data_IF_690559444898
#
_entry.id   IF_690559444898
#
_cell.length_a   1.000
_cell.length_b   1.000
_cell.length_c   1.000
_cell.angle_alpha   90.00
_cell.angle_beta   90.00
_cell.angle_gamma   90.00
#
_symmetry.space_group_name_H-M   'P 1'
#
loop_
_entity.id
_entity.type
_entity.pdbx_description
1 polymer ?
#
# COMPACT_ATOMS: atom_id res chain seq x y z
N UNK A 1 1.08 -20.56 3.40
CA UNK A 1 0.38 -19.35 2.68
C UNK A 1 0.30 -19.26 1.24
N UNK A 2 1.59 -20.06 0.21
CA UNK A 2 1.33 -20.62 -0.87
C UNK A 2 0.22 -21.35 -1.45
N UNK A 3 -0.26 -22.86 -0.51
CA UNK A 3 -1.01 -23.13 -1.16
C UNK A 3 -2.51 -22.59 -1.03
N UNK A 4 -2.61 -21.79 -0.10
CA UNK A 4 -3.75 -20.76 0.10
C UNK A 4 -3.50 -19.93 -0.76
N UNK A 5 -2.76 -19.35 -1.08
CA UNK A 5 -2.86 -18.10 -2.62
C UNK A 5 -3.51 -18.74 -3.91
N UNK A 6 -2.62 -20.27 -4.35
CA UNK A 6 -2.81 -21.34 -5.54
C UNK A 6 -4.29 -21.15 -5.58
N UNK A 7 -4.85 -22.32 -4.10
CA UNK A 7 -6.38 -22.22 -4.16
C UNK A 7 -7.45 -21.07 -5.01
N UNK A 8 -7.02 -19.81 -4.28
CA UNK A 8 -7.92 -18.50 -4.55
C UNK A 8 -7.41 -17.95 -5.89
N UNK A 9 -5.95 -18.24 -6.38
CA UNK A 9 -5.61 -18.16 -7.96
C UNK A 9 -6.56 -19.03 -9.05
N UNK A 10 -7.16 -20.26 -8.64
CA UNK A 10 -7.29 -21.02 -9.27
C UNK A 10 -9.15 -20.61 -9.39
N UNK A 11 -9.86 -20.06 -8.40
CA UNK A 11 -10.86 -19.28 -8.85
C UNK A 11 -10.77 -18.21 -8.94
N UNK A 12 -9.80 -17.35 -10.14
CA UNK A 12 -9.58 -16.03 -10.53
C UNK A 12 -9.19 -15.17 -9.69
N UNK A 13 -9.03 -15.10 -8.38
CA UNK A 13 -8.03 -14.11 -8.01
C UNK A 13 -6.69 -14.19 -7.64
N UNK A 14 -6.18 -13.90 -8.74
CA UNK A 14 -5.02 -14.06 -9.18
C UNK A 14 -3.90 -13.12 -7.98
N UNK A 15 -3.80 -12.59 -7.49
CA UNK A 15 -3.16 -11.29 -6.42
C UNK A 15 -4.33 -11.47 -4.88
N UNK A 16 -4.54 -12.48 -4.65
CA UNK A 16 -5.54 -12.13 -3.04
C UNK A 16 -4.31 -12.25 -1.74
N UNK A 17 -5.05 -12.41 -0.90
CA UNK A 17 -4.68 -11.95 0.76
C UNK A 17 -3.48 -12.66 0.84
N UNK A 18 -3.29 -14.36 0.48
CA UNK A 18 -2.49 -14.90 1.14
C UNK A 18 -1.42 -14.82 0.12
N UNK A 19 -1.60 -14.40 -1.24
CA UNK A 19 -0.65 -14.08 -2.19
C UNK A 19 0.56 -12.93 -1.55
N UNK A 20 -0.45 -11.94 -1.57
CA UNK A 20 0.48 -10.91 -0.80
C UNK A 20 1.15 -11.20 0.29
N UNK A 21 0.50 -11.60 1.30
CA UNK A 21 1.23 -12.51 2.06
C UNK A 21 2.51 -13.18 2.23
N UNK A 22 2.45 -13.94 1.23
CA UNK A 22 3.39 -14.89 0.91
C UNK A 22 4.49 -13.65 0.12
N UNK A 23 4.28 -13.31 -1.09
CA UNK A 23 5.20 -12.69 -1.54
C UNK A 23 6.11 -11.56 -0.24
N UNK A 24 5.20 -10.56 0.86
CA UNK A 24 5.58 -10.11 1.32
C UNK A 24 6.46 -10.85 2.76
N UNK A 25 6.23 -11.99 2.62
CA UNK A 25 7.12 -13.09 3.96
C UNK A 25 8.48 -13.23 3.25
N UNK A 26 8.00 -13.99 1.67
CA UNK A 26 9.44 -14.23 0.55
C UNK A 26 10.36 -13.16 0.87
N UNK A 27 9.98 -11.68 0.41
CA UNK A 27 10.62 -11.27 -0.21
C UNK A 27 11.78 -10.18 0.89
N UNK A 28 11.59 -11.00 2.07
CA UNK A 28 12.63 -10.54 3.03
C UNK A 28 13.57 -10.88 2.47
N UNK A 29 14.92 -9.44 3.21
CA UNK A 29 16.29 -9.77 3.20
C UNK A 29 16.96 -10.02 4.21
N UNK A 30 17.45 -10.91 3.95
CA UNK A 30 18.78 -11.76 5.18
C UNK A 30 19.98 -10.33 6.11
N UNK A 31 20.22 -9.66 4.80
CA UNK A 31 21.17 -9.06 5.07
C UNK A 31 20.66 -7.17 4.54
N UNK A 32 21.37 -6.27 5.98
CA UNK A 32 21.33 -4.72 5.54
C UNK A 32 22.85 -4.29 5.69
N UNK A 33 23.15 -3.80 4.65
CA UNK A 33 24.65 -2.68 5.25
C UNK A 33 24.15 -1.25 5.07
N UNK A 34 24.84 -0.88 5.89
CA UNK A 34 24.22 0.95 6.45
C UNK A 34 25.68 1.47 6.49
N UNK A 35 26.03 2.66 6.01
CA UNK A 35 26.68 3.42 5.73
C UNK A 35 26.15 4.39 6.74
N UNK A 36 26.97 5.02 7.87
CA UNK A 36 26.44 6.52 8.72
C UNK A 36 27.90 7.44 8.27
N UNK A 37 27.58 8.95 8.12
CA UNK A 37 28.34 9.18 7.87
C UNK A 37 27.62 10.46 8.85
N UNK A 38 28.19 11.63 9.65
CA UNK A 38 27.77 12.74 10.29
C UNK A 38 28.84 13.12 10.79
N UNK A 39 28.30 14.93 10.85
CA UNK A 39 29.31 16.18 11.05
C UNK A 39 28.25 17.06 12.59
N UNK A 40 29.14 17.80 12.96
CA UNK A 40 29.19 18.93 13.94
C UNK A 40 27.72 17.72 14.74
N UNK A 41 27.82 16.77 15.26
CA UNK A 41 26.74 16.36 16.03
C UNK A 41 27.50 16.31 17.37
N UNK A 42 26.36 17.95 17.95
CA UNK A 42 26.68 18.55 19.05
C UNK A 42 25.70 16.51 20.24
N UNK A 43 26.87 16.91 21.21
CA UNK A 43 26.58 15.81 22.19
C UNK A 43 25.51 15.39 22.78
N UNK A 44 24.51 14.64 21.87
CA UNK A 44 23.21 14.43 22.57
C UNK A 44 23.42 13.91 23.67
N UNK A 45 22.73 15.08 24.73
CA UNK A 45 23.03 15.07 26.30
C UNK A 45 22.44 13.48 26.89
N UNK A 46 23.55 12.86 27.62
CA UNK A 46 23.11 11.67 28.07
C UNK A 46 21.67 11.33 28.84
N UNK A 47 20.54 12.50 28.53
CA UNK A 47 19.30 12.03 28.97
C UNK A 47 18.87 11.18 27.73
N UNK A 48 19.20 11.77 26.53
CA UNK A 48 18.47 10.85 25.12
C UNK A 48 19.11 9.34 25.01
N UNK A 49 20.08 9.14 25.66
CA UNK A 49 20.91 7.82 25.49
C UNK A 49 19.78 6.78 27.00
N UNK A 50 20.10 7.90 27.61
CA UNK A 50 18.88 7.19 29.22
C UNK A 50 17.74 6.56 28.19
N UNK A 51 16.84 7.21 27.98
CA UNK A 51 15.58 6.88 27.26
C UNK A 51 15.97 5.39 26.64
N UNK A 52 16.73 5.13 26.04
CA UNK A 52 17.14 4.50 24.58
C UNK A 52 17.53 2.90 25.63
N UNK A 53 18.15 3.20 26.96
CA UNK A 53 19.00 1.93 27.59
C UNK A 53 18.02 1.71 28.90
N UNK A 54 16.60 1.81 28.51
CA UNK A 54 15.88 1.47 29.75
C UNK A 54 15.12 -0.55 29.29
N UNK A 55 15.12 -0.74 28.29
CA UNK A 55 14.58 -1.98 27.84
C UNK A 55 16.11 -2.73 27.73
N UNK A 56 16.26 -3.55 28.69
CA UNK A 56 16.66 -4.69 29.56
C UNK A 56 18.06 -5.19 28.59
N UNK A 57 19.02 -4.86 29.49
CA UNK A 57 20.61 -4.61 29.54
C UNK A 57 21.10 -6.18 28.13
N UNK A 58 20.40 -7.06 28.22
CA UNK A 58 20.74 -8.04 27.61
C UNK A 58 20.38 -8.06 25.81
N UNK A 59 19.46 -7.42 25.23
CA UNK A 59 18.90 -6.68 24.46
C UNK A 59 19.24 -5.31 24.38
N UNK A 60 19.92 -4.78 23.45
CA UNK A 60 20.32 -3.15 23.15
C UNK A 60 19.04 -2.65 21.93
N UNK A 61 18.13 -1.86 21.59
CA UNK A 61 17.89 -1.52 20.05
C UNK A 61 18.72 -1.44 19.04
N UNK A 62 18.24 -1.63 17.64
CA UNK A 62 19.14 -1.47 16.77
C UNK A 62 19.85 -0.08 16.54
N UNK A 63 19.38 0.93 16.88
CA UNK A 63 20.14 2.19 16.54
C UNK A 63 21.08 2.10 18.09
N UNK A 64 20.16 1.93 19.20
CA UNK A 64 21.36 1.97 20.56
C UNK A 64 22.22 0.96 20.25
N UNK A 65 22.29 -0.27 19.40
CA UNK A 65 23.62 -1.08 19.18
C UNK A 65 24.62 0.32 17.81
N UNK A 66 23.62 0.92 16.95
CA UNK A 66 24.97 1.44 16.09
C UNK A 66 25.40 2.77 16.87
N UNK A 67 24.78 3.63 17.41
CA UNK A 67 24.63 4.88 17.46
C UNK A 67 25.25 4.77 19.23
N UNK A 68 25.69 4.05 20.08
CA UNK A 68 26.47 3.78 21.01
C UNK A 68 28.13 3.52 20.25
N UNK A 69 28.46 3.79 19.29
CA UNK A 69 29.80 3.76 18.91
C UNK A 69 29.84 5.01 18.07
N UNK A 70 29.45 5.92 18.11
CA UNK A 70 29.57 7.60 17.60
C UNK A 70 30.61 7.73 18.44
N UNK A 71 31.89 8.10 17.63
CA UNK A 71 32.68 8.75 18.60
C UNK A 71 33.30 10.74 17.85
N UNK A 72 33.08 11.43 18.96
CA UNK A 72 32.93 12.66 18.82
C UNK A 72 31.92 13.42 17.93
N UNK A 73 32.25 14.89 17.38
CA UNK A 73 31.46 15.16 16.73
C UNK A 73 31.39 14.80 15.18
N UNK A 74 32.33 14.60 14.32
CA UNK A 74 32.95 14.16 13.45
C UNK A 74 33.25 13.07 13.23
N UNK A 75 32.62 11.96 11.66
CA UNK A 75 32.64 10.61 11.70
C UNK A 75 32.19 9.59 10.96
N UNK A 76 32.73 8.71 11.06
CA UNK A 76 31.81 7.76 9.65
C UNK A 76 31.74 6.58 10.50
N UNK A 77 30.68 5.58 10.40
CA UNK A 77 30.81 4.24 10.97
C UNK A 77 30.07 3.19 9.79
N UNK A 78 30.20 1.75 9.72
CA UNK A 78 30.00 0.96 8.59
C UNK A 78 28.64 -0.12 9.39
N UNK A 79 27.39 -0.63 9.62
CA UNK A 79 27.03 -1.15 9.89
C UNK A 79 26.43 -2.64 9.09
N UNK A 80 26.41 -3.51 9.39
CA UNK A 80 26.17 -4.77 9.21
C UNK A 80 25.27 -5.66 10.04
N UNK A 81 23.69 -5.74 9.44
CA UNK A 81 22.82 -6.50 10.19
C UNK A 81 21.84 -7.79 9.13
N UNK A 82 22.38 -8.60 9.96
CA UNK A 82 21.99 -9.85 9.76
C UNK A 82 20.47 -10.90 10.46
N UNK A 83 19.41 -11.32 9.54
CA UNK A 83 18.63 -12.03 9.99
C UNK A 83 18.34 -13.29 9.20
N UNK A 84 18.73 -14.28 10.59
CA UNK A 84 18.57 -15.56 10.30
C UNK A 84 16.62 -15.83 9.99
N UNK A 85 17.22 -16.82 9.20
CA UNK A 85 15.91 -17.71 8.83
C UNK A 85 15.47 -18.35 9.45
N UNK A 86 14.27 -18.13 10.85
CA UNK A 86 13.26 -18.93 11.48
C UNK A 86 13.77 -19.44 12.85
N UNK A 87 13.95 -18.77 13.39
CA UNK A 87 14.42 -19.47 15.22
C UNK A 87 13.99 -19.53 16.28
N UNK A 88 12.21 -18.99 15.89
CA UNK A 88 11.28 -18.60 16.92
C UNK A 88 11.27 -17.23 17.63
N UNK A 89 12.33 -16.92 18.24
CA UNK A 89 12.94 -15.51 18.19
C UNK A 89 13.42 -14.48 17.23
N UNK A 90 12.65 -13.28 16.75
CA UNK A 90 13.10 -12.69 15.49
C UNK A 90 14.57 -11.51 16.01
N UNK A 91 15.56 -12.13 15.87
CA UNK A 91 16.83 -11.43 16.51
C UNK A 91 17.40 -11.23 15.08
N UNK A 92 18.64 -10.23 15.30
CA UNK A 92 19.53 -9.78 13.98
C UNK A 92 20.93 -9.92 15.06
N UNK A 93 21.91 -9.89 14.16
CA UNK A 93 23.36 -9.91 14.49
C UNK A 93 24.23 -8.28 13.94
N UNK A 94 24.25 -7.70 14.98
CA UNK A 94 24.67 -6.77 14.09
C UNK A 94 25.74 -5.74 14.12
N UNK A 95 26.56 -6.50 13.41
CA UNK A 95 28.21 -5.54 13.53
C UNK A 95 28.79 -4.54 13.10
N UNK A 96 29.01 -3.44 13.80
CA UNK A 96 29.36 -1.86 13.68
C UNK A 96 31.04 -2.03 13.51
N UNK A 97 31.52 -1.20 12.52
CA UNK A 97 32.85 -1.04 12.08
C UNK A 97 32.70 0.96 12.21
N UNK A 98 33.63 1.07 13.31
CA UNK A 98 34.10 2.37 13.38
C UNK A 98 35.25 3.27 12.69
N UNK A 99 35.70 4.16 11.96
CA UNK A 99 36.64 4.75 11.44
C UNK A 99 37.91 4.21 11.63
N UNK A 100 38.38 3.74 12.54
CA UNK A 100 39.53 3.17 12.91
C UNK A 100 39.83 1.83 12.74
N UNK A 101 38.35 1.38 12.16
CA UNK A 101 38.88 -0.24 11.81
C UNK A 101 38.13 -1.62 12.84
N UNK A 102 37.78 -0.85 14.11
CA UNK A 102 37.78 -1.54 15.09
C UNK A 102 35.84 -2.27 14.88
N UNK A 103 35.67 -3.30 15.15
CA UNK A 103 34.49 -4.15 15.11
C UNK A 103 33.72 -4.70 16.15
N UNK A 104 32.48 -4.16 16.65
CA UNK A 104 31.65 -4.00 17.75
C UNK A 104 30.98 -4.46 17.10
N UNK A 105 30.73 -6.45 17.85
CA UNK A 105 29.35 -7.40 17.12
C UNK A 105 28.19 -7.08 18.39
N UNK A 106 27.16 -7.32 18.12
CA UNK A 106 25.91 -6.93 18.79
C UNK A 106 25.35 -8.17 18.52
N UNK A 107 24.57 -9.35 19.11
CA UNK A 107 23.61 -10.51 19.33
C UNK A 107 22.70 -10.22 19.51
N UNK A 108 21.54 -11.13 19.34
CA UNK A 108 20.35 -10.27 20.03
C UNK A 108 19.53 -9.82 19.67
N UNK A 109 20.31 -8.32 18.63
CA UNK A 109 19.35 -7.30 18.72
C UNK A 109 18.08 -7.41 18.57
N UNK A 110 17.21 -7.24 19.07
CA UNK A 110 15.59 -7.26 18.54
C UNK A 110 15.28 -6.56 16.90
N UNK A 111 14.89 -7.61 16.35
CA UNK A 111 14.26 -7.57 14.74
C UNK A 111 12.69 -6.61 14.84
N UNK A 112 12.29 -6.06 15.89
CA UNK A 112 10.93 -5.31 15.85
C UNK A 112 10.84 -4.20 14.57
N UNK A 113 11.84 -3.36 14.14
CA UNK A 113 11.77 -2.92 12.97
C UNK A 113 12.25 -3.84 11.60
N UNK A 114 11.25 -3.35 10.52
CA UNK A 114 11.63 -3.22 9.15
C UNK A 114 12.76 -2.78 8.60
N UNK A 115 13.63 -2.20 9.54
CA UNK A 115 14.61 -1.92 9.07
C UNK A 115 15.88 -3.08 9.13
N UNK A 116 15.94 -3.47 10.41
CA UNK A 116 17.01 -5.12 10.42
C UNK A 116 16.63 -5.67 9.19
N UNK A 117 14.87 -5.94 9.09
CA UNK A 117 14.34 -7.08 7.80
C UNK A 117 14.11 -6.77 7.00
N UNK A 118 14.66 -5.93 6.00
CA UNK A 118 13.83 -4.97 4.73
C UNK A 118 13.54 -6.20 3.86
N UNK A 119 12.53 -5.46 3.04
CA UNK A 119 11.93 -6.40 2.17
C UNK A 119 11.90 -5.92 0.79
N UNK A 120 11.66 -6.33 -0.12
CA UNK A 120 11.83 -6.03 -1.31
C UNK A 120 10.34 -5.90 -2.32
N UNK A 121 9.34 -6.59 -1.58
CA UNK A 121 7.59 -6.65 -1.89
C UNK A 121 7.54 -5.53 -0.59
N UNK A 122 7.05 -4.48 -1.90
CA UNK A 122 6.52 -3.37 -1.05
C UNK A 122 4.41 -3.00 -2.32
N UNK A 123 3.61 -2.91 -2.08
CA UNK A 123 2.65 -2.72 -1.85
C UNK A 123 1.93 -1.32 -1.27
N UNK A 124 1.46 -0.40 -2.56
CA UNK A 124 0.67 0.26 -1.82
C UNK A 124 1.46 1.66 -0.75
N UNK A 125 1.51 2.84 0.19
CA UNK A 125 1.77 3.50 0.64
C UNK A 125 2.32 2.61 1.85
N UNK A 126 2.79 2.21 1.66
CA UNK A 126 3.38 1.10 3.06
C UNK A 126 4.04 2.40 4.11
N UNK A 127 3.15 2.40 5.60
CA UNK A 127 3.46 3.72 6.46
C UNK A 127 4.22 1.97 7.58
N UNK A 128 5.34 2.18 7.45
CA UNK A 128 6.67 1.72 8.61
C UNK A 128 5.99 1.13 9.74
N UNK A 129 4.79 1.91 10.66
CA UNK A 129 3.79 2.05 11.66
C UNK A 129 3.05 0.76 11.69
N UNK A 130 3.00 0.35 10.71
CA UNK A 130 1.93 -1.00 10.61
C UNK A 130 2.70 -2.24 11.05
N UNK A 131 3.97 -2.12 10.78
CA UNK A 131 5.04 -2.96 11.08
C UNK A 131 4.97 -2.91 13.39
N UNK A 132 5.12 -2.29 13.80
CA UNK A 132 4.29 -1.66 14.65
C UNK A 132 3.46 -2.32 15.66
N UNK A 133 2.37 -1.98 14.87
CA UNK A 133 0.71 -1.94 15.56
C UNK A 133 -0.16 -1.78 14.17
N UNK A 134 -0.84 -3.15 14.70
CA UNK A 134 -1.97 -3.74 13.58
C UNK A 134 -2.84 -2.41 13.40
N UNK A 135 -3.08 -1.41 14.12
CA UNK A 135 -3.96 -0.53 14.49
C UNK A 135 -3.62 0.49 13.25
N UNK A 136 -2.52 0.55 12.59
CA UNK A 136 -1.80 1.66 11.39
C UNK A 136 -2.09 0.61 10.27
N UNK A 137 -2.07 -0.96 9.82
CA UNK A 137 -2.52 -1.34 9.30
C UNK A 137 -3.64 -1.00 8.07
N UNK A 138 -3.07 -0.20 6.66
CA UNK A 138 -4.37 0.32 5.61
C UNK A 138 -4.25 -0.44 5.25
N UNK A 139 -5.99 -1.40 5.69
CA UNK A 139 -6.80 -2.18 4.46
C UNK A 139 -6.63 -1.82 3.19
N UNK A 140 -6.42 -2.30 2.07
CA UNK A 140 -6.75 -2.56 0.77
C UNK A 140 -8.14 -3.34 0.38
N UNK A 141 -8.77 -1.90 -0.68
CA UNK A 141 -9.37 -3.20 -1.09
C UNK A 141 -9.54 -3.51 -2.74
N UNK A 142 -10.03 -4.48 -3.13
CA UNK A 142 -9.06 -5.20 -4.34
C UNK A 142 -10.16 -5.60 -4.87
N UNK A 143 -10.03 -5.49 -6.18
CA UNK A 143 -11.11 -5.66 -7.44
C UNK A 143 -10.24 -6.42 -8.19
N UNK A 144 -10.68 -7.66 -8.43
CA UNK A 144 -9.85 -8.85 -9.39
C UNK A 144 -10.88 -9.63 -9.83
N UNK A 145 -10.77 -10.31 -10.99
CA UNK A 145 -12.12 -10.87 -11.40
C UNK A 145 -13.25 -10.61 -11.29
N UNK A 146 -14.34 -11.22 -10.91
CA UNK A 146 -15.80 -10.81 -10.75
C UNK A 146 -15.86 -10.39 -9.23
N UNK A 147 -14.91 -10.16 -8.23
CA UNK A 147 -15.61 -10.05 -7.02
C UNK A 147 -14.21 -8.40 -6.33
N UNK A 148 -15.26 -7.90 -5.40
CA UNK A 148 -14.61 -7.35 -4.72
C UNK A 148 -14.03 -7.72 -3.09
N UNK A 149 -12.45 -7.48 -2.60
CA UNK A 149 -12.36 -7.58 -1.14
C UNK A 149 -12.64 -5.95 -0.90
N UNK A 150 -13.44 -5.84 0.59
CA UNK A 150 -13.66 -4.52 0.64
C UNK A 150 -12.77 -4.40 1.84
N UNK A 151 -12.44 -2.78 2.34
CA UNK A 151 -11.63 -2.38 3.48
C UNK A 151 -11.46 -3.57 4.46
N UNK A 152 -12.68 -3.82 5.21
CA UNK A 152 -12.76 -5.00 6.05
C UNK A 152 -12.87 -6.30 6.11
N UNK A 153 -12.55 -6.86 4.61
CA UNK A 153 -12.50 -7.91 4.21
C UNK A 153 -13.54 -8.77 4.11
N UNK A 154 -15.01 -8.32 4.13
CA UNK A 154 -15.81 -8.96 3.00
C UNK A 154 -15.27 -8.86 1.31
N UNK A 155 -16.41 -10.30 0.62
CA UNK A 155 -16.37 -10.61 -0.36
C UNK A 155 -17.38 -10.14 -0.72
N UNK A 156 -17.49 -9.51 -1.99
CA UNK A 156 -18.73 -8.88 -2.80
C UNK A 156 -18.27 -9.04 -3.99
N UNK A 157 -19.48 -9.87 -4.54
CA UNK A 157 -19.49 -10.55 -6.16
C UNK A 157 -20.34 -9.52 -7.11
N UNK A 158 -19.28 -9.52 -8.06
CA UNK A 158 -19.94 -8.08 -9.09
C UNK A 158 -20.48 -8.39 -10.02
N UNK A 159 -21.86 -8.01 -10.59
CA UNK A 159 -22.68 -8.25 -11.76
C UNK A 159 -21.64 -7.66 -12.87
N UNK A 160 -22.52 -9.12 -13.84
CA UNK A 160 -21.88 -9.06 -15.46
C UNK A 160 -22.61 -7.34 -15.79
N UNK A 161 -21.94 -6.55 -15.95
CA UNK A 161 -22.22 -5.22 -16.77
C UNK A 161 -20.58 -4.54 -17.24
N UNK A 162 -21.18 -3.77 -17.65
CA UNK A 162 -20.08 -2.91 -18.59
C UNK A 162 -20.41 -1.29 -18.17
N UNK A 163 -21.14 -1.21 -17.28
CA UNK A 163 -21.82 -0.09 -16.28
C UNK A 163 -20.35 0.29 -15.67
N UNK A 164 -20.36 2.16 -15.53
CA UNK A 164 -19.01 1.80 -14.22
C UNK A 164 -19.99 1.17 -13.23
N UNK A 165 -18.86 1.14 -12.28
CA UNK A 165 -19.82 0.99 -10.47
C UNK A 165 -18.89 1.87 -9.47
N UNK A 166 -19.27 2.31 -8.38
CA UNK A 166 -18.65 3.02 -7.40
C UNK A 166 -17.89 1.95 -6.76
N UNK A 167 -16.69 1.83 -7.19
CA UNK A 167 -16.04 1.01 -6.02
C UNK A 167 -15.37 1.64 -4.63
N UNK A 168 -14.84 3.16 -4.80
CA UNK A 168 -14.62 3.54 -3.18
C UNK A 168 -14.77 4.75 -3.84
N UNK A 169 -15.53 5.82 -2.86
CA UNK A 169 -15.84 7.38 -2.77
C UNK A 169 -16.08 7.59 -1.28
N UNK A 170 -14.94 9.22 -1.44
CA UNK A 170 -15.63 9.65 0.09
C UNK A 170 -16.33 10.40 -0.27
N UNK A 171 -17.28 10.02 0.98
CA UNK A 171 -18.93 10.38 1.38
C UNK A 171 -19.04 11.06 2.43
N UNK A 172 -17.60 11.95 2.92
CA UNK A 172 -17.79 13.01 3.75
C UNK A 172 -17.59 14.27 3.25
N UNK A 173 -18.57 15.36 4.31
CA UNK A 173 -18.71 16.59 3.31
C UNK A 173 -17.58 17.02 2.40
N UNK A 174 -15.61 16.45 3.04
CA UNK A 174 -15.08 16.67 1.44
C UNK A 174 -15.33 16.46 0.22
N UNK A 175 -15.83 15.31 -0.14
CA UNK A 175 -15.74 14.41 -0.74
C UNK A 175 -14.87 14.51 -2.06
N UNK A 176 -13.79 13.98 -1.11
CA UNK A 176 -11.99 14.20 -1.66
C UNK A 176 -12.58 13.48 -3.26
N UNK A 177 -12.86 12.06 -3.23
CA UNK A 177 -12.54 11.66 -4.58
C UNK A 177 -13.64 10.40 -4.86
N UNK A 178 -13.42 10.12 -6.33
CA UNK A 178 -14.58 8.89 -6.46
C UNK A 178 -13.44 7.51 -7.63
N UNK A 179 -13.38 6.36 -6.88
CA UNK A 179 -12.83 5.35 -7.82
C UNK A 179 -13.98 4.43 -8.68
N UNK A 180 -14.31 4.88 -9.77
CA UNK A 180 -14.44 4.00 -10.66
C UNK A 180 -13.95 3.23 -11.30
N UNK A 181 -14.95 1.75 -11.51
CA UNK A 181 -14.81 0.97 -12.37
C UNK A 181 -15.69 0.37 -13.37
N UNK A 182 -15.04 -0.64 -14.62
CA UNK A 182 -16.38 -0.98 -15.47
C UNK A 182 -15.14 -2.32 -16.53
N UNK A 183 -16.13 -3.28 -16.48
CA UNK A 183 -15.71 -4.24 -17.72
C UNK A 183 -15.16 -3.78 -19.16
N UNK A 184 -14.55 -4.52 -19.52
CA UNK A 184 -13.88 -3.91 -21.04
C UNK A 184 -14.42 -4.94 -22.03
N UNK A 185 -14.00 -5.10 -23.06
CA UNK A 185 -13.81 -6.03 -24.32
C UNK A 185 -12.53 -6.47 -24.34
N UNK A 186 -11.40 -5.39 -23.61
CA UNK A 186 -9.95 -6.01 -24.17
C UNK A 186 -9.86 -7.17 -23.51
N UNK A 187 -9.42 -8.00 -24.19
CA UNK A 187 -8.73 -9.21 -23.46
C UNK A 187 -7.09 -9.28 -22.50
N UNK A 188 -6.79 -8.36 -22.67
CA UNK A 188 -5.19 -7.86 -22.04
C UNK A 188 -5.71 -6.71 -21.16
N UNK A 189 -6.78 -6.20 -21.00
CA UNK A 189 -7.49 -4.84 -20.09
C UNK A 189 -8.85 -4.78 -20.11
N UNK A 190 -9.31 -6.20 -19.39
CA UNK A 190 -10.18 -6.19 -19.16
C UNK A 190 -10.92 -5.26 -18.20
N UNK A 191 -10.67 -4.55 -17.61
CA UNK A 191 -10.87 -3.45 -16.86
C UNK A 191 -10.71 -2.14 -17.15
N UNK A 192 -11.71 -1.48 -17.18
CA UNK A 192 -11.15 0.22 -17.09
C UNK A 192 -11.28 0.89 -15.92
N UNK A 193 -10.52 2.35 -15.46
CA UNK A 193 -11.25 2.91 -14.71
C UNK A 193 -10.91 4.06 -14.60
N UNK A 194 -11.91 4.92 -13.81
CA UNK A 194 -12.07 6.31 -13.85
C UNK A 194 -11.65 6.71 -12.73
N UNK A 195 -11.22 7.69 -12.39
CA UNK A 195 -10.52 8.28 -10.89
C UNK A 195 -11.15 9.93 -11.06
N UNK A 196 -12.50 10.31 -10.21
CA UNK A 196 -12.26 11.69 -9.84
C UNK A 196 -11.59 12.25 -8.46
N UNK A 197 -10.40 13.31 -8.79
CA UNK A 197 -9.91 13.48 -7.49
C UNK A 197 -10.06 15.01 -7.48
N UNK A 198 -10.61 15.67 -6.34
CA UNK A 198 -10.91 17.07 -6.33
C UNK A 198 -11.94 17.20 -7.93
N UNK A 199 -11.22 18.28 -8.43
CA UNK A 199 -12.30 18.88 -9.96
C UNK A 199 -10.85 18.00 -10.98
N UNK A 200 -9.70 17.21 -10.44
CA UNK A 200 -9.16 16.13 -11.99
C UNK A 200 -10.39 14.84 -12.13
N UNK A 201 -10.52 14.52 -13.29
CA UNK A 201 -10.88 13.57 -13.74
C UNK A 201 -9.70 12.96 -14.81
N UNK A 202 -9.00 11.52 -14.35
CA UNK A 202 -8.25 10.41 -14.31
C UNK A 202 -8.44 9.18 -15.00
N UNK A 203 -8.35 8.79 -16.34
CA UNK A 203 -8.79 8.05 -16.61
C UNK A 203 -8.02 6.83 -17.20
N UNK A 204 -8.00 5.45 -16.92
CA UNK A 204 -6.76 4.45 -17.59
C UNK A 204 -7.60 3.15 -17.81
N UNK A 205 -7.57 3.33 -19.27
CA UNK A 205 -8.60 2.31 -19.83
C UNK A 205 -7.61 1.66 -20.99
N UNK A 206 -8.30 0.83 -21.94
CA UNK A 206 -7.81 0.26 -23.33
C UNK A 206 -7.97 1.41 -23.91
N UNK A 207 -7.60 2.07 -25.48
CA UNK A 207 -7.85 2.23 -26.63
C UNK A 207 -7.21 1.71 -27.79
N UNK A 208 -7.94 1.06 -28.43
CA UNK A 208 -7.39 0.44 -29.97
C UNK A 208 -6.29 -0.35 -29.83
N UNK A 209 -4.54 0.21 -29.40
CA UNK A 209 -3.73 0.02 -29.59
C UNK A 209 -2.86 -0.68 -28.33
N UNK A 210 -3.52 -0.14 -26.63
CA UNK A 210 -3.35 -0.59 -25.83
C UNK A 210 -3.67 0.27 -24.68
N UNK A 211 -2.89 0.31 -23.22
CA UNK A 211 -3.48 0.86 -22.07
C UNK A 211 -2.84 2.44 -22.86
N UNK A 212 -3.91 2.96 -22.21
CA UNK A 212 -3.87 4.83 -22.24
C UNK A 212 -4.73 5.59 -20.90
N UNK A 213 -3.15 6.55 -20.20
CA UNK A 213 -4.15 7.51 -19.34
C UNK A 213 -4.39 8.74 -20.05
N UNK A 214 -5.66 9.05 -19.62
CA UNK A 214 -6.40 10.49 -19.96
C UNK A 214 -6.39 11.06 -18.27
N UNK A 215 -5.93 12.54 -18.92
CA UNK A 215 -6.31 13.52 -17.63
C UNK A 215 -6.73 14.65 -18.23
N UNK A 216 -8.16 14.90 -17.42
CA UNK A 216 -9.14 15.58 -17.96
C UNK A 216 -9.29 15.24 -19.90
N UNK A 217 -9.83 14.12 -20.11
CA UNK A 217 -9.67 14.01 -21.72
C UNK A 217 -8.45 13.89 -22.01
N UNK A 218 -7.28 14.61 -21.85
CA UNK A 218 -6.10 14.77 -22.08
C UNK A 218 -5.47 13.54 -22.00
N UNK A 219 -4.82 12.71 -23.62
CA UNK A 219 -4.32 11.80 -23.58
C UNK A 219 -2.67 12.20 -22.54
N UNK A 220 -2.16 11.76 -21.75
CA UNK A 220 -0.43 12.16 -20.73
C UNK A 220 0.33 10.63 -21.20
N UNK A 221 1.32 11.21 -21.54
CA UNK A 221 2.59 9.98 -21.52
C UNK A 221 2.90 9.74 -19.82
N UNK A 222 2.82 8.01 -19.80
CA UNK A 222 3.06 7.82 -18.81
C UNK A 222 3.73 6.65 -19.19
N UNK A 223 5.13 6.47 -18.40
CA UNK A 223 6.35 5.83 -18.83
C UNK A 223 7.05 5.21 -17.67
N UNK A 224 7.72 4.04 -17.80
CA UNK A 224 8.70 3.47 -16.45
C UNK A 224 9.92 4.82 -16.13
N UNK A 225 10.07 5.54 -17.60
CA UNK A 225 11.48 6.90 -17.43
C UNK A 225 10.23 7.87 -17.44
N UNK A 226 9.14 8.36 -17.50
CA UNK A 226 8.56 9.52 -17.73
C UNK A 226 7.14 9.31 -16.92
N UNK A 227 7.05 9.57 -15.31
CA UNK A 227 5.94 9.78 -14.74
C UNK A 227 5.35 11.06 -14.84
N UNK A 228 3.95 10.71 -14.46
CA UNK A 228 3.45 11.86 -15.21
C UNK A 228 2.73 12.38 -13.75
N UNK A 229 3.12 13.89 -13.50
CA UNK A 229 2.61 14.44 -11.93
C UNK A 229 1.55 15.68 -12.29
N UNK A 230 0.72 15.91 -11.44
CA UNK A 230 -0.52 17.08 -11.73
C UNK A 230 -0.21 18.00 -10.47
N UNK A 231 -0.05 19.47 -10.91
CA UNK A 231 0.47 20.17 -10.44
C UNK A 231 -0.56 21.36 -10.28
N UNK A 232 -1.28 21.92 -9.05
CA UNK A 232 -1.96 22.98 -8.98
C UNK A 232 -1.87 23.88 -7.79
N UNK A 233 -1.77 24.90 -8.03
CA UNK A 233 -1.12 26.13 -7.16
C UNK A 233 0.14 25.98 -6.59
N UNK A 234 0.92 24.99 -7.43
CA UNK A 234 2.16 25.21 -7.13
C UNK A 234 2.50 23.70 -5.96
N UNK A 235 1.63 22.77 -5.79
CA UNK A 235 1.40 21.78 -4.53
C UNK A 235 1.20 20.59 -6.05
N UNK A 236 2.04 19.17 -5.49
CA UNK A 236 1.27 18.07 -6.37
C UNK A 236 -0.02 17.29 -5.67
N UNK A 237 -1.02 17.80 -6.85
CA UNK A 237 -2.33 17.20 -6.52
C UNK A 237 -1.92 15.60 -6.56
N UNK A 238 -1.69 14.77 -7.46
CA UNK A 238 -1.10 13.38 -7.62
C UNK A 238 -0.10 13.23 -8.37
N UNK A 239 0.84 12.27 -8.50
CA UNK A 239 1.50 11.83 -9.36
C UNK A 239 1.24 9.85 -9.64
N UNK A 240 1.49 9.86 -11.62
CA UNK A 240 1.25 8.54 -11.93
C UNK A 240 2.90 8.05 -12.53
N UNK A 241 2.98 7.13 -12.02
CA UNK A 241 3.80 6.50 -12.62
C UNK A 241 3.79 4.69 -13.28
N UNK A 242 4.34 4.56 -13.90
CA UNK A 242 4.61 2.93 -14.89
C UNK A 242 5.48 1.93 -14.24
N UNK A 243 4.92 1.00 -13.35
CA UNK A 243 6.17 -0.10 -12.68
C UNK A 243 5.37 -1.30 -13.39
N UNK A 244 6.50 -2.03 -14.29
CA UNK A 244 6.08 -2.86 -15.19
C UNK A 244 5.32 -2.83 -15.72
N UNK A 245 4.11 -3.56 -15.34
CA UNK A 245 2.28 -3.67 -15.83
C UNK A 245 1.50 -2.85 -15.18
N UNK A 246 1.69 -1.98 -14.35
CA UNK A 246 1.04 -1.06 -13.42
C UNK A 246 0.98 0.07 -13.37
N UNK A 247 0.25 0.82 -13.40
CA UNK A 247 0.04 2.33 -13.00
C UNK A 247 -0.27 3.00 -11.72
N UNK A 248 0.65 3.12 -11.05
CA UNK A 248 0.63 3.49 -9.93
C UNK A 248 0.11 5.35 -9.63
N UNK A 249 -1.00 5.18 -9.26
CA UNK A 249 -1.49 7.09 -8.78
C UNK A 249 -1.43 6.92 -7.47
N UNK A 250 -1.05 8.19 -7.06
CA UNK A 250 -0.72 8.54 -5.59
C UNK A 250 -1.21 10.10 -5.54
N UNK A 251 -1.84 10.24 -4.21
CA UNK A 251 -2.30 11.74 -3.66
C UNK A 251 -1.81 11.45 -2.25
N UNK A 252 -0.95 12.25 -2.28
CA UNK A 252 -0.24 11.94 -0.78
C UNK A 252 -1.53 13.33 0.08
N UNK A 253 -1.67 14.35 -0.41
CA UNK A 253 -2.75 15.00 0.19
C UNK A 253 -3.86 15.25 0.61
N UNK A 254 -4.22 13.76 -0.63
CA UNK A 254 -6.00 13.10 -0.46
C UNK A 254 -5.47 11.90 0.33
N UNK A 255 -4.47 11.43 0.33
CA UNK A 255 -4.58 9.78 1.17
C UNK A 255 -4.87 8.98 0.63
N UNK A 256 -4.46 9.11 -1.14
CA UNK A 256 -5.42 8.25 -1.57
C UNK A 256 -4.20 7.29 -2.66
N UNK A 257 -4.25 6.06 -2.69
CA UNK A 257 -3.34 5.23 -3.04
C UNK A 257 -4.21 4.49 -4.48
N UNK A 258 -3.74 4.24 -5.52
CA UNK A 258 -4.79 3.26 -6.59
C UNK A 258 -3.60 2.42 -7.09
N UNK A 259 -3.16 1.08 -7.54
CA UNK A 259 -2.63 0.40 -8.22
C UNK A 259 -3.41 -0.41 -9.48
N UNK A 260 -3.07 -0.38 -10.36
CA UNK A 260 -3.90 -0.51 -11.59
C UNK A 260 -3.11 -1.75 -12.91
N UNK A 261 -3.52 -2.27 -13.29
CA UNK A 261 -2.29 -3.08 -14.32
C UNK A 261 -3.64 -3.31 -15.23
N UNK A 262 -4.96 -2.98 -15.56
CA UNK A 262 -5.85 -3.52 -15.99
C UNK A 262 -6.48 -4.62 -16.16
N UNK A 263 -6.27 -5.78 -14.98
CA UNK A 263 -6.58 -7.07 -14.63
C UNK A 263 -7.16 -6.67 -13.42
N UNK A 264 -6.17 -6.21 -12.46
CA UNK A 264 -6.31 -6.14 -10.80
C UNK A 264 -6.08 -4.40 -10.21
N UNK A 265 -7.05 -3.59 -9.87
CA UNK A 265 -7.25 -2.70 -9.28
C UNK A 265 -7.33 -2.75 -7.57
N UNK A 266 -6.32 -2.31 -6.97
CA UNK A 266 -6.03 -1.91 -6.05
C UNK A 266 -6.52 -0.59 -5.32
N UNK A 267 -6.88 -0.31 -4.07
CA UNK A 267 -6.72 1.19 -3.73
C UNK A 267 -6.95 1.11 -2.22
N UNK A 268 -6.23 2.15 -1.72
CA UNK A 268 -6.02 2.40 -0.77
C UNK A 268 -6.40 3.67 0.42
N UNK A 269 -7.20 4.25 1.06
CA UNK A 269 -7.42 5.26 1.57
C UNK A 269 -6.12 5.10 2.75
N UNK A 270 -6.50 6.95 3.47
CA UNK A 270 -5.64 7.11 4.71
C UNK A 270 -6.58 7.09 5.45
N UNK A 271 -6.14 6.51 7.09
CA UNK A 271 -6.91 6.39 8.06
C UNK A 271 -8.00 7.13 8.36
N UNK A 272 -7.56 8.77 8.23
CA UNK A 272 -9.10 9.73 8.29
C UNK A 272 -10.02 9.61 7.55
N UNK A 273 -10.28 8.41 6.60
CA UNK A 273 -11.67 8.15 6.10
C UNK A 273 -12.06 7.17 6.58
N UNK A 274 -11.92 6.41 7.83
CA UNK A 274 -12.30 5.29 8.14
C UNK A 274 -14.06 5.93 9.13
N UNK A 275 -14.94 4.84 8.52
CA UNK A 275 -16.14 5.24 8.51
C UNK A 275 -16.58 6.42 8.04
N UNK A 276 -16.16 7.34 6.55
CA UNK A 276 -16.46 8.20 5.90
C UNK A 276 -16.49 7.89 4.16
N UNK A 277 -15.95 6.48 4.12
CA UNK A 277 -16.45 6.11 2.75
C UNK A 277 -17.37 5.38 2.20
N UNK A 278 -17.63 5.09 1.35
CA UNK A 278 -19.05 4.70 0.20
C UNK A 278 -18.54 4.00 -1.01
N UNK A 279 -19.23 2.96 -1.23
CA UNK A 279 -19.22 1.97 -2.56
C UNK A 279 -18.58 0.44 -2.22
N UNK A 280 -18.43 0.07 -3.27
CA UNK A 280 -18.33 -1.13 -3.16
C UNK A 280 -16.97 -1.63 -2.02
N UNK A 281 -16.13 -1.01 -1.73
CA UNK A 281 -15.20 -1.38 -0.87
C UNK A 281 -15.68 -1.01 0.83
N UNK A 282 -16.66 -0.53 1.00
CA UNK A 282 -17.46 -0.66 2.19
C UNK A 282 -16.99 0.89 2.59
N UNK A 283 -17.51 1.00 3.92
CA UNK A 283 -17.31 2.42 4.77
C UNK A 283 -15.49 2.49 5.55
N UNK A 284 -15.24 1.10 5.23
CA UNK A 284 -13.77 1.52 6.10
C UNK A 284 -13.76 1.80 7.34
N UNK A 285 -14.86 1.19 8.05
CA UNK A 285 -15.18 1.17 10.15
C UNK A 285 -14.36 -0.26 10.67
N UNK A 286 -13.56 -1.11 10.01
CA UNK A 286 -13.21 -2.22 10.71
C UNK A 286 -14.38 -3.40 11.01
N UNK A 287 -15.89 -2.80 10.80
CA UNK A 287 -16.87 -4.03 11.32
C UNK A 287 -17.54 -5.11 10.04
N UNK A 288 -16.77 -5.88 9.74
CA UNK A 288 -16.84 -7.01 8.51
C UNK A 288 -18.62 -7.29 8.34
N UNK A 289 -19.25 -6.94 9.76
CA UNK A 289 -20.50 -7.84 9.61
C UNK A 289 -22.05 -6.99 8.94
N UNK A 290 -21.21 -5.29 8.91
CA UNK A 290 -22.33 -4.74 8.32
C UNK A 290 -21.54 -4.01 6.93
N UNK A 291 -21.04 -4.75 6.03
CA UNK A 291 -20.16 -4.44 4.92
C UNK A 291 -21.18 -4.05 3.68
N UNK A 292 -21.98 -4.85 3.76
CA UNK A 292 -22.73 -4.69 2.49
C UNK A 292 -23.86 -3.76 2.24
N UNK A 293 -23.81 -2.32 3.31
CA UNK A 293 -24.30 -1.05 3.10
C UNK A 293 -24.74 -0.17 2.01
N UNK A 294 -25.90 -0.20 1.43
CA UNK A 294 -25.61 0.65 -0.09
C UNK A 294 -25.88 1.55 0.27
N UNK A 295 -26.45 2.62 -0.82
CA UNK A 295 -26.21 4.28 -0.62
C UNK A 295 -27.34 4.40 -0.43
N UNK A 296 -28.77 3.63 -0.50
CA UNK A 296 -29.93 4.08 0.11
C UNK A 296 -30.37 3.64 1.57
N UNK A 297 -29.14 2.73 2.29
CA UNK A 297 -28.59 2.96 3.38
C UNK A 297 -29.14 1.25 4.29
N UNK A 298 -29.58 0.21 2.77
CA UNK A 298 -30.21 -0.84 3.02
C UNK A 298 -29.21 -1.33 3.46
N UNK A 299 -29.13 -2.80 4.71
CA UNK A 299 -28.44 -3.82 4.52
C UNK A 299 -28.66 -5.04 4.15
N UNK A 300 -28.02 -5.22 2.60
CA UNK A 300 -28.09 -5.64 1.85
C UNK A 300 -27.75 -7.49 2.43
N UNK A 301 -28.57 -8.36 2.49
CA UNK A 301 -27.71 -10.26 2.50
C UNK A 301 -27.41 -11.02 1.63
N UNK A 302 -26.83 -10.49 -0.04
CA UNK A 302 -26.93 -10.50 -1.12
C UNK A 302 -25.72 -9.82 -1.56
N UNK A 303 -24.56 -9.94 -1.82
CA UNK A 303 -23.50 -9.63 -2.25
C UNK A 303 -23.82 -8.97 -3.80
N UNK A 304 -24.51 -9.70 -4.95
CA UNK A 304 -24.51 -9.38 -6.20
C UNK A 304 -25.64 -7.69 -6.18
N UNK A 305 -26.75 -8.33 -5.32
CA UNK A 305 -27.71 -6.83 -5.23
C UNK A 305 -27.19 -5.71 -4.46
N UNK A 306 -26.38 -5.83 -3.71
CA UNK A 306 -25.63 -4.85 -2.99
C UNK A 306 -24.56 -4.15 -4.08
N UNK A 307 -24.05 -5.12 -4.50
CA UNK A 307 -22.95 -4.54 -5.94
C UNK A 307 -23.85 -4.08 -7.16
N UNK A 308 -25.05 -4.42 -7.32
CA UNK A 308 -26.01 -3.96 -8.19
C UNK A 308 -26.48 -1.94 -8.02
N UNK A 309 -26.64 -2.24 -6.56
CA UNK A 309 -27.05 -0.63 -5.85
C UNK A 309 -25.76 0.79 -6.15
N UNK A 310 -24.51 0.39 -6.16
CA UNK A 310 -23.59 1.09 -6.74
C UNK A 310 -23.13 0.88 -8.58
N UNK A 311 -23.96 0.42 -9.27
CA UNK A 311 -24.11 0.43 -10.76
C UNK A 311 -24.09 2.05 -10.75
N UNK A 312 -23.79 2.58 -11.84
CA UNK A 312 -24.04 4.26 -12.37
C UNK A 312 -24.30 4.01 -13.61
N UNK A 313 -25.93 4.60 -13.49
CA UNK A 313 -26.88 4.66 -14.81
C UNK A 313 -26.77 4.96 -16.05
N UNK A 314 -26.01 4.80 -17.08
CA UNK A 314 -25.89 5.03 -18.14
C UNK A 314 -26.55 4.75 -19.57
N UNK A 315 -26.93 5.54 -20.61
CA UNK A 315 -27.01 4.86 -21.82
C UNK A 315 -26.50 4.26 -22.73
N UNK A 316 -25.32 3.97 -22.76
CA UNK A 316 -24.12 3.62 -22.86
C UNK A 316 -23.67 2.24 -22.74
N UNK A 317 -24.22 1.49 -21.80
CA UNK A 317 -23.63 0.33 -20.91
C UNK A 317 -24.83 -0.59 -20.89
N UNK A 318 -24.79 -1.81 -20.99
CA UNK A 318 -25.85 -2.89 -21.00
C UNK A 318 -25.69 -3.06 -18.86
N UNK A 319 -26.65 -2.84 -18.53
CA UNK A 319 -27.06 -3.29 -17.05
C UNK A 319 -28.10 -4.28 -16.92
N UNK A 320 -27.21 -5.67 -16.16
CA UNK A 320 -27.78 -6.74 -16.31
C UNK A 320 -28.68 -7.21 -14.82
#
# INVERSE_FOLDING_TARGET
LYQKCRFYQEQGIKLNYFCVKYLYHSSRLGRLNLDVEYHNLKTLLPRVYHSYHQHNKKHADFFTAIFSHLEGPDGRLHAVSEVEAFTGCRTARVNVTTSNGHVYKHEGVPTVSHLLEPRVFYMLGYSNLQEYSAQYKHRTCDLQGHSVRTFDGAIVDLPETDCYKVVARDCSPYNAFTVLAKATQSPTFPKAVKIFLANVKIEIGPIETGPVVLVNDEKVPVTKEQPYRHVVDGAELFYIEAVQRYYLLQSNSHGLYVDFNGQLLFVQAAPFYRGKLCGLCGDYNYERNHELLGPDHHLYNNTLEFARSYVVPSDTCHSS
#
